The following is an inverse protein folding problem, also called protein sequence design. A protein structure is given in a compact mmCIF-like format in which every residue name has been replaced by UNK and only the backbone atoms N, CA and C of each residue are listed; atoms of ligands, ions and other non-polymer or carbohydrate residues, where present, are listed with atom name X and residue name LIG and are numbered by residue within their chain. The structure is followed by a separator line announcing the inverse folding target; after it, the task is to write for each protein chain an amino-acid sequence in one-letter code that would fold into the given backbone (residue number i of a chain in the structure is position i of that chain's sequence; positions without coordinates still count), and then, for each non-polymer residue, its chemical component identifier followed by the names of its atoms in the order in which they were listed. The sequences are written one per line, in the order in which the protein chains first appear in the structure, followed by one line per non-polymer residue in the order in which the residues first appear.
data_IF_976120713811
#
_entry.id   IF_976120713811
#
_cell.length_a   1.000
_cell.length_b   1.000
_cell.length_c   1.000
_cell.angle_alpha   90.00
_cell.angle_beta   90.00
_cell.angle_gamma   90.00
#
_symmetry.space_group_name_H-M   'P 1'
#
loop_
_entity.id
_entity.type
_entity.pdbx_description
1 polymer ?
#
# COMPACT_ATOMS: atom_id res chain seq x y z
N UNK A 1 -28.19 -4.26 -0.69
CA UNK A 1 -28.17 -3.35 0.22
C UNK A 1 -26.58 -3.28 0.16
N UNK A 2 -25.94 -1.82 -0.49
CA UNK A 2 -24.65 -1.62 -0.63
C UNK A 2 -23.60 -1.13 0.48
N UNK A 3 -23.17 -1.92 0.97
CA UNK A 3 -21.75 -2.29 2.41
C UNK A 3 -20.65 -0.96 1.65
N UNK A 4 -20.25 0.03 2.92
CA UNK A 4 -19.96 0.77 2.71
C UNK A 4 -18.45 0.70 3.04
N UNK A 5 -17.54 0.48 2.11
CA UNK A 5 -15.87 0.11 2.05
C UNK A 5 -15.16 1.30 2.86
N UNK A 6 -16.05 2.61 2.67
CA UNK A 6 -15.79 3.61 3.42
C UNK A 6 -15.33 3.86 4.83
N UNK A 7 -16.06 2.78 5.86
CA UNK A 7 -16.27 3.32 6.95
C UNK A 7 -14.74 2.86 7.66
N UNK A 8 -13.70 2.46 7.48
CA UNK A 8 -12.51 2.63 7.97
C UNK A 8 -11.00 3.58 7.67
N UNK A 9 -11.86 4.65 6.65
CA UNK A 9 -10.62 5.90 6.39
C UNK A 9 -11.29 7.17 7.31
N UNK A 10 -11.09 6.49 8.67
CA UNK A 10 -11.34 8.23 9.01
C UNK A 10 -10.08 9.16 9.00
N UNK A 11 -10.96 10.19 8.35
CA UNK A 11 -9.97 11.00 7.79
C UNK A 11 -9.56 12.10 9.09
N UNK A 12 -8.57 12.36 9.27
CA UNK A 12 -7.31 12.63 10.00
C UNK A 12 -7.19 14.27 9.35
N UNK A 13 -7.69 15.41 9.74
CA UNK A 13 -7.62 17.05 8.80
C UNK A 13 -6.46 16.79 8.40
N UNK A 14 -6.36 17.45 7.24
CA UNK A 14 -4.98 17.55 6.38
C UNK A 14 -4.67 18.45 6.53
N UNK A 15 -3.26 18.40 7.36
CA UNK A 15 -2.28 19.60 7.82
C UNK A 15 -1.29 19.31 6.35
N UNK A 16 -1.43 20.33 5.66
CA UNK A 16 -0.26 19.84 4.39
C UNK A 16 1.24 20.45 5.48
N UNK A 17 1.88 18.97 5.48
CA UNK A 17 3.30 19.13 5.27
C UNK A 17 3.90 19.21 4.33
N UNK A 18 5.26 19.29 4.08
CA UNK A 18 5.81 19.10 3.13
C UNK A 18 6.37 17.58 2.34
N UNK A 19 5.85 17.00 1.75
CA UNK A 19 5.50 15.50 1.14
C UNK A 19 7.66 15.23 1.16
N UNK A 20 7.86 13.95 1.12
CA UNK A 20 9.07 13.17 1.35
C UNK A 20 9.75 13.68 -0.05
N UNK A 21 10.79 13.87 0.26
CA UNK A 21 11.55 14.75 -1.26
C UNK A 21 11.47 13.90 -2.23
N UNK A 22 11.83 12.56 -2.44
CA UNK A 22 12.24 12.00 -3.35
C UNK A 22 10.75 11.48 -4.30
N UNK A 23 9.46 12.24 -3.46
CA UNK A 23 8.50 11.54 -4.43
C UNK A 23 8.33 12.83 -5.35
N UNK A 24 7.82 12.71 -6.22
CA UNK A 24 6.91 13.25 -7.07
C UNK A 24 5.64 13.61 -7.26
N UNK A 25 5.75 14.38 -6.66
CA UNK A 25 4.05 15.28 -6.23
C UNK A 25 3.36 16.03 -7.20
N UNK A 26 3.63 16.10 -8.70
CA UNK A 26 3.31 16.88 -9.37
C UNK A 26 2.90 15.38 -10.36
N UNK A 27 3.30 14.40 -10.43
CA UNK A 27 2.93 13.30 -10.61
C UNK A 27 1.16 12.80 -9.78
N UNK A 28 1.96 12.84 -9.00
CA UNK A 28 1.00 12.03 -7.72
C UNK A 28 -0.63 13.06 -7.84
N UNK A 29 -0.20 14.43 -7.59
CA UNK A 29 -1.87 15.13 -8.31
C UNK A 29 -2.59 15.13 -9.10
N UNK A 30 -1.91 14.79 -10.46
CA UNK A 30 -2.54 14.12 -11.18
C UNK A 30 -2.91 13.15 -11.31
N UNK A 31 -2.36 12.19 -10.60
CA UNK A 31 -2.99 10.65 -10.71
C UNK A 31 -4.21 10.43 -10.06
N UNK A 32 -5.18 10.96 -9.83
CA UNK A 32 -6.66 10.99 -9.40
C UNK A 32 -6.52 9.96 -7.45
N UNK A 33 -5.39 9.94 -7.09
CA UNK A 33 -5.50 9.35 -5.48
C UNK A 33 -5.62 9.95 -4.71
N UNK A 34 -6.52 10.31 -3.30
CA UNK A 34 -6.51 10.47 -2.60
C UNK A 34 -5.56 10.97 -1.29
N UNK A 35 -4.92 11.91 -1.33
CA UNK A 35 -3.43 11.86 -0.20
C UNK A 35 -3.99 11.55 1.10
N UNK A 36 -4.03 10.49 2.20
CA UNK A 36 -4.37 10.41 3.50
C UNK A 36 -3.66 11.05 4.73
N UNK A 37 -1.82 11.36 4.05
CA UNK A 37 -1.02 11.68 5.24
C UNK A 37 0.02 12.32 4.32
N UNK A 38 0.25 13.38 4.61
CA UNK A 38 1.63 13.79 3.87
C UNK A 38 2.64 14.54 5.10
N UNK A 39 3.41 14.03 5.18
CA UNK A 39 4.63 14.64 5.72
C UNK A 39 6.16 14.78 5.43
N UNK A 40 7.14 14.81 6.06
CA UNK A 40 8.44 15.23 5.58
C UNK A 40 9.15 13.60 4.96
N UNK A 41 8.56 12.64 5.98
CA UNK A 41 9.33 11.60 6.09
C UNK A 41 8.08 10.13 5.74
N UNK A 42 6.57 10.46 5.75
CA UNK A 42 5.73 9.75 4.88
C UNK A 42 4.97 10.79 4.41
N UNK A 43 4.62 9.61 2.48
CA UNK A 43 3.53 9.86 1.94
C UNK A 43 2.24 8.60 2.22
N UNK A 44 1.34 9.18 2.57
CA UNK A 44 0.51 7.86 1.82
C UNK A 44 -1.29 8.45 1.29
N UNK A 45 -1.02 7.38 -0.07
CA UNK A 45 -1.90 8.21 -0.66
C UNK A 45 -2.89 6.34 -1.31
N UNK A 46 -4.88 7.16 -1.45
CA UNK A 46 -5.30 5.68 -1.78
C UNK A 46 -6.23 6.48 -3.24
N UNK A 47 -6.58 5.44 -4.04
CA UNK A 47 -7.87 5.04 -4.85
C UNK A 47 -8.30 4.26 -4.37
N UNK A 48 -9.64 4.26 -5.01
CA UNK A 48 -10.60 3.13 -4.60
C UNK A 48 -12.10 3.09 -5.63
N UNK A 49 -12.39 2.11 -6.02
CA UNK A 49 -13.85 1.63 -6.59
C UNK A 49 -14.81 1.12 -5.76
N UNK A 50 -15.30 0.14 -6.17
CA UNK A 50 -16.62 -0.36 -5.92
C UNK A 50 -16.34 -1.89 -5.62
N UNK A 51 -15.70 -2.15 -6.22
CA UNK A 51 -14.62 -3.84 -5.69
C UNK A 51 -13.09 -3.99 -5.32
N UNK A 52 -12.21 -3.33 -5.48
CA UNK A 52 -10.79 -2.33 -5.36
C UNK A 52 -10.49 -1.69 -4.48
N UNK A 53 -9.51 -1.66 -4.19
CA UNK A 53 -8.61 -0.11 -3.36
C UNK A 53 -7.02 -0.37 -3.76
N UNK A 54 -6.34 0.57 -3.66
CA UNK A 54 -5.03 0.82 -3.55
C UNK A 54 -4.50 1.45 -2.58
N UNK A 55 -3.77 1.63 -1.76
CA UNK A 55 -2.96 2.49 -1.06
C UNK A 55 -1.43 2.28 -1.22
N UNK A 56 -1.32 3.49 -1.37
CA UNK A 56 0.59 3.16 -1.74
C UNK A 56 1.44 4.26 -0.71
N UNK A 57 2.13 3.72 -0.05
CA UNK A 57 2.68 4.69 0.79
C UNK A 57 4.22 4.17 0.59
N UNK A 58 5.23 5.94 0.94
CA UNK A 58 6.69 6.04 0.72
C UNK A 58 6.70 6.69 2.03
N UNK A 59 7.81 6.14 2.52
CA UNK A 59 8.35 6.20 4.04
C UNK A 59 10.21 6.27 3.84
N UNK A 60 10.87 7.17 4.28
CA UNK A 60 12.05 7.74 4.91
C UNK A 60 12.45 7.07 6.35
N UNK A 61 11.56 5.54 6.62
CA UNK A 61 11.32 4.89 7.80
C UNK A 61 13.30 4.37 7.67
N UNK A 62 14.18 4.18 8.75
CA UNK A 62 15.68 3.80 8.50
C UNK A 62 15.43 2.19 9.06
N UNK A 63 14.70 1.61 8.37
CA UNK A 63 14.41 -0.18 8.38
C UNK A 63 14.76 -0.83 7.23
N UNK A 64 14.94 -2.20 7.13
CA UNK A 64 14.49 -2.71 6.05
C UNK A 64 13.44 -3.05 5.28
N UNK A 65 13.15 -3.11 4.28
CA UNK A 65 12.18 -4.15 3.73
C UNK A 65 11.75 -4.65 3.93
N UNK A 66 12.06 -5.95 4.94
CA UNK A 66 11.87 -7.06 5.56
C UNK A 66 11.18 -6.63 7.07
N UNK A 67 11.64 -5.61 7.40
CA UNK A 67 10.90 -5.08 8.70
C UNK A 67 9.91 -4.38 8.38
N UNK A 68 10.20 -3.75 7.26
CA UNK A 68 8.41 -2.67 7.29
C UNK A 68 6.72 -3.63 6.93
N UNK A 69 7.73 -5.22 6.24
CA UNK A 69 6.88 -6.29 5.58
C UNK A 69 6.14 -6.64 7.09
N UNK A 70 7.14 -7.22 7.88
CA UNK A 70 6.82 -7.94 9.33
C UNK A 70 6.20 -6.72 9.78
N UNK A 71 6.22 -5.60 10.25
CA UNK A 71 5.72 -4.58 10.85
C UNK A 71 4.54 -4.30 10.43
N UNK A 72 4.44 -3.94 9.30
CA UNK A 72 2.78 -3.99 8.16
C UNK A 72 1.38 -5.19 8.53
N UNK A 73 3.00 -6.70 8.40
CA UNK A 73 1.99 -7.84 8.85
C UNK A 73 1.35 -8.00 10.38
N UNK A 74 2.04 -7.33 11.66
CA UNK A 74 2.09 -7.57 13.18
C UNK A 74 0.68 -6.68 13.20
N UNK A 75 0.55 -5.45 12.38
CA UNK A 75 -0.28 -4.39 12.35
C UNK A 75 -1.60 -4.95 11.90
N UNK A 76 -1.59 -5.38 10.95
CA UNK A 76 -2.61 -5.82 10.06
C UNK A 76 -3.29 -6.99 11.30
N UNK A 77 -2.93 -8.29 11.77
CA UNK A 77 -3.03 -8.86 12.43
C UNK A 77 -3.59 -8.58 14.22
N UNK A 78 -3.25 -7.02 14.42
CA UNK A 78 -3.75 -6.46 15.81
C UNK A 78 -5.16 -6.17 15.54
N UNK A 79 -5.68 -5.79 13.92
CA UNK A 79 -6.86 -4.86 13.39
C UNK A 79 -8.02 -6.17 13.17
N UNK A 80 -7.57 -7.07 13.69
CA UNK A 80 -8.24 -8.61 13.70
C UNK A 80 -8.19 -9.06 11.83
N UNK A 81 -7.46 -8.73 11.38
CA UNK A 81 -7.83 -9.62 9.95
C UNK A 81 -7.08 -11.21 10.17
N UNK A 82 -7.41 -11.67 9.43
CA UNK A 82 -7.15 -13.18 9.53
C UNK A 82 -5.84 -13.39 8.46
N UNK A 83 -4.40 -13.74 8.94
CA UNK A 83 -3.75 -13.73 8.28
C UNK A 83 -3.70 -15.39 7.52
N UNK A 84 -3.79 -15.37 5.70
CA UNK A 84 -3.76 -16.17 5.42
C UNK A 84 -2.30 -17.06 4.67
N UNK A 85 -1.33 -16.09 4.43
CA UNK A 85 -0.24 -16.72 3.94
C UNK A 85 0.91 -15.36 3.54
N UNK A 86 1.83 -16.04 3.65
CA UNK A 86 3.10 -15.36 2.61
C UNK A 86 3.21 -16.13 1.70
N UNK A 87 3.31 -14.92 0.19
CA UNK A 87 3.21 -15.89 -0.53
C UNK A 87 4.60 -14.42 -1.45
N UNK A 88 5.29 -15.61 -1.54
CA UNK A 88 6.80 -15.90 -1.97
C UNK A 88 6.93 -15.03 -3.51
N UNK A 89 7.37 -13.82 -4.16
CA UNK A 89 7.49 -13.45 -4.95
C UNK A 89 8.72 -12.58 -5.08
N UNK A 90 9.17 -13.07 -6.59
CA UNK A 90 10.76 -12.95 -6.67
C UNK A 90 11.22 -11.20 -6.47
N UNK A 91 10.22 -10.78 -6.97
CA UNK A 91 10.26 -8.93 -6.53
C UNK A 91 9.92 -8.16 -5.27
N UNK A 92 8.74 -8.90 -4.18
CA UNK A 92 8.02 -8.77 -3.25
C UNK A 92 7.74 -9.72 -2.07
N UNK A 93 7.76 -8.84 -0.69
CA UNK A 93 7.03 -9.86 0.24
C UNK A 93 5.93 -9.62 0.29
N UNK A 94 4.85 -10.45 -0.08
CA UNK A 94 3.62 -10.54 -0.62
C UNK A 94 2.72 -10.98 1.01
N UNK A 95 2.10 -10.38 2.00
CA UNK A 95 1.13 -10.77 3.08
C UNK A 95 -0.44 -10.91 2.48
N UNK A 96 -1.25 -11.74 2.37
CA UNK A 96 -2.60 -11.66 2.14
C UNK A 96 -3.41 -12.43 3.23
N UNK A 97 -4.32 -11.52 3.58
CA UNK A 97 -5.28 -11.67 5.02
C UNK A 97 -6.32 -11.64 3.99
N UNK A 98 -7.72 -12.08 5.05
CA UNK A 98 -8.87 -11.69 5.02
C UNK A 98 -10.07 -11.53 5.91
N UNK A 99 -10.91 -10.31 5.55
CA UNK A 99 -11.09 -9.57 7.10
C UNK A 99 -12.77 -9.46 6.34
N UNK A 100 -13.86 -9.39 6.93
CA UNK A 100 -15.48 -9.03 6.46
C UNK A 100 -15.53 -9.82 4.85
N UNK A 101 -15.09 -10.79 4.59
CA UNK A 101 -15.46 -11.09 3.02
C UNK A 101 -14.75 -10.36 1.89
N UNK A 102 -13.31 -9.48 2.41
CA UNK A 102 -12.13 -8.94 1.58
C UNK A 102 -10.84 -9.54 2.16
N UNK A 103 -10.47 -9.50 0.92
CA UNK A 103 -9.15 -10.38 0.55
C UNK A 103 -8.57 -8.52 0.71
N UNK A 104 -7.25 -8.45 1.59
CA UNK A 104 -6.23 -7.61 1.43
C UNK A 104 -4.80 -7.87 1.44
N UNK A 105 -3.79 -7.11 0.16
CA UNK A 105 -2.53 -7.94 -0.10
C UNK A 105 -1.52 -6.89 0.48
N UNK A 106 -1.12 -6.97 1.62
CA UNK A 106 0.52 -6.17 1.54
C UNK A 106 1.02 -6.25 1.11
N UNK A 107 1.73 -5.47 0.46
CA UNK A 107 3.13 -5.50 -0.48
C UNK A 107 4.23 -4.95 -0.51
N UNK A 108 4.99 -5.41 -0.13
CA UNK A 108 6.64 -4.57 -0.15
C UNK A 108 7.89 -5.00 -0.71
N UNK A 109 8.16 -4.00 -1.82
CA UNK A 109 9.30 -4.87 -2.56
C UNK A 109 10.72 -4.89 -1.67
N UNK A 110 11.33 -6.07 -2.54
CA UNK A 110 11.96 -6.61 -1.85
C UNK A 110 13.50 -5.64 -1.62
N UNK A 111 13.56 -4.93 -3.06
CA UNK A 111 14.46 -3.69 -3.11
C UNK A 111 13.78 -2.55 -3.54
N UNK A 112 14.57 -1.51 -2.78
CA UNK A 112 14.10 -0.09 -3.34
C UNK A 112 14.50 -0.03 -4.32
N UNK A 113 13.70 1.14 -4.99
CA UNK A 113 14.22 2.03 -5.91
C UNK A 113 15.58 2.90 -5.74
N UNK A 114 14.72 3.50 -4.42
CA UNK A 114 16.05 4.58 -3.67
C UNK A 114 16.38 3.89 -2.45
N UNK A 115 17.71 4.63 -2.06
CA UNK A 115 18.52 3.81 -1.14
C UNK A 115 17.65 4.52 0.30
N UNK A 116 17.13 3.80 1.11
CA UNK A 116 16.86 4.07 2.24
C UNK A 116 15.59 4.41 2.26
N UNK A 117 14.77 4.43 1.34
CA UNK A 117 13.32 5.34 1.00
C UNK A 117 12.11 4.02 0.62
N UNK A 118 11.48 3.77 1.33
CA UNK A 118 10.88 2.75 1.27
C UNK A 118 9.23 3.11 0.29
N UNK A 119 8.85 2.25 -0.57
CA UNK A 119 7.77 1.97 -1.43
C UNK A 119 7.20 0.73 -1.01
N UNK A 120 5.30 0.74 -0.17
CA UNK A 120 4.84 -0.13 0.04
C UNK A 120 3.47 0.11 -0.71
N UNK A 121 2.81 -1.19 -0.42
CA UNK A 121 1.40 -1.12 -0.69
C UNK A 121 0.39 -1.58 -0.56
N UNK A 122 -0.79 -1.38 -0.37
CA UNK A 122 -2.01 -2.49 0.19
C UNK A 122 -2.55 -2.38 -1.45
N UNK A 123 -3.17 -3.82 -1.80
CA UNK A 123 -4.58 -4.23 -2.27
C UNK A 123 -5.30 -4.72 -1.62
N UNK A 124 -6.55 -4.11 -1.75
CA UNK A 124 -7.88 -4.86 -1.29
C UNK A 124 -8.99 -5.19 -2.33
N UNK A 125 -9.19 -6.39 -2.33
CA UNK A 125 -10.61 -6.94 -3.33
C UNK A 125 -11.01 -7.67 -2.26
N UNK A 126 -12.39 -7.53 -3.46
CA UNK A 126 -13.92 -8.46 -3.01
C UNK A 126 -13.79 -9.60 -3.47
N UNK A 127 -12.37 -9.90 -4.11
CA UNK A 127 -12.79 -11.22 -4.58
C UNK A 127 -11.16 -11.97 -4.49
N UNK A 128 -11.16 -12.69 -4.24
CA UNK A 128 -9.60 -13.64 -4.04
C UNK A 128 -8.59 -13.55 -5.26
N UNK A 129 -7.81 -13.16 -4.74
CA UNK A 129 -7.05 -13.18 -6.53
C UNK A 129 -6.63 -14.88 -6.48
N UNK A 130 -5.76 -15.24 -7.74
CA UNK A 130 -5.16 -16.32 -8.25
C UNK A 130 -3.55 -15.77 -7.85
N UNK A 131 -2.57 -16.66 -7.61
CA UNK A 131 -1.30 -16.94 -7.50
C UNK A 131 -1.00 -15.80 -8.91
N UNK A 132 -1.20 -15.95 -10.11
CA UNK A 132 -0.64 -15.52 -10.96
C UNK A 132 -1.40 -14.08 -11.25
N UNK A 133 -2.52 -13.63 -10.59
CA UNK A 133 -3.28 -12.38 -11.29
C UNK A 133 -2.76 -11.33 -9.91
N UNK A 134 -2.61 -11.89 -8.60
CA UNK A 134 -1.55 -11.34 -7.61
C UNK A 134 -0.26 -10.95 -8.25
N UNK A 135 0.52 -11.93 -8.69
CA UNK A 135 1.99 -11.55 -9.25
C UNK A 135 2.15 -10.46 -10.06
N UNK A 136 0.64 -10.38 -11.11
CA UNK A 136 0.58 -9.38 -11.83
C UNK A 136 0.28 -7.64 -11.39
N UNK A 137 -0.56 -8.18 -10.36
CA UNK A 137 -1.05 -7.12 -9.87
C UNK A 137 -0.14 -6.51 -8.98
N UNK A 138 0.53 -7.40 -8.23
CA UNK A 138 1.41 -6.69 -7.58
C UNK A 138 3.01 -6.28 -8.27
N UNK A 139 3.40 -6.64 -9.63
CA UNK A 139 3.87 -6.23 -10.51
C UNK A 139 3.45 -4.46 -11.04
N UNK A 140 2.17 -4.13 -11.48
CA UNK A 140 1.51 -3.29 -11.92
C UNK A 140 1.57 -2.23 -10.83
N UNK A 141 0.98 -2.48 -9.55
CA UNK A 141 1.39 -1.96 -8.43
C UNK A 141 2.73 -0.94 -8.38
N UNK A 142 3.72 -1.97 -8.59
CA UNK A 142 5.05 -1.20 -7.75
C UNK A 142 5.75 -0.51 -8.86
N UNK A 143 5.01 -0.89 -10.09
CA UNK A 143 5.75 0.11 -11.41
C UNK A 143 4.96 1.57 -11.72
N UNK A 144 3.64 1.49 -11.07
CA UNK A 144 3.09 2.75 -10.74
C UNK A 144 3.60 3.50 -9.84
N UNK A 145 3.92 2.92 -8.19
CA UNK A 145 4.08 3.61 -7.30
C UNK A 145 5.25 3.87 -7.50
N UNK A 146 6.53 3.21 -8.01
CA UNK A 146 7.65 3.78 -8.31
C UNK A 146 7.70 4.40 -9.75
N UNK A 147 6.62 4.79 -10.49
CA UNK A 147 6.72 5.96 -11.41
C UNK A 147 6.44 7.03 -11.01
N UNK A 148 6.36 7.22 -9.59
CA UNK A 148 6.27 8.96 -8.80
C UNK A 148 7.36 8.78 -7.91
N UNK A 149 8.46 8.49 -8.22
CA UNK A 149 9.66 8.18 -7.84
C UNK A 149 10.85 9.53 -8.73
N UNK A 150 10.80 10.42 -8.35
CA UNK A 150 12.36 11.10 -8.96
C UNK A 150 13.13 10.84 -9.51
#
# INVERSE_FOLDING_TARGET
MKKFILGLFLILGAISFAAPKFVDMAKVKNAGYIIKNEREDILTMAISDDDSAIIISFSTANISSKEISDLLKSNALHNSENFIATLDNNRAYVNEFEAQGFYSYIIVPKKEKVKNQHTYATYVSSKKLSKNDLSKITNTILDEAESYIK
#
